data_IF_128577805918
#
_entry.id   IF_128577805918
#
_cell.length_a   1.000
_cell.length_b   1.000
_cell.length_c   1.000
_cell.angle_alpha   90.00
_cell.angle_beta   90.00
_cell.angle_gamma   90.00
#
_symmetry.space_group_name_H-M   'P 1'
#
loop_
_entity.id
_entity.type
_entity.pdbx_description
1 polymer ?
#
# COMPACT_ATOMS: atom_id res chain seq x y z
N UNK A 1 18.80 -10.64 1.02
CA UNK A 1 17.83 -11.95 0.54
C UNK A 1 17.05 -12.49 2.20
N UNK A 2 15.70 -13.60 1.62
CA UNK A 2 15.10 -14.17 2.75
C UNK A 2 15.67 -15.23 2.64
N UNK A 3 15.44 -15.85 3.64
CA UNK A 3 15.96 -17.38 4.03
C UNK A 3 15.02 -18.12 4.37
N UNK A 4 14.26 -18.62 3.66
CA UNK A 4 13.01 -19.68 3.84
C UNK A 4 13.23 -21.43 3.40
N UNK A 5 12.80 -22.26 3.93
CA UNK A 5 12.91 -23.99 3.76
C UNK A 5 11.70 -23.94 2.64
N UNK A 6 12.35 -24.88 1.83
CA UNK A 6 11.54 -25.65 0.74
C UNK A 6 9.75 -25.75 1.51
N UNK A 7 9.91 -26.16 2.61
CA UNK A 7 8.63 -27.14 3.69
C UNK A 7 7.89 -26.17 4.32
N UNK A 8 8.50 -24.33 4.30
CA UNK A 8 8.02 -23.34 4.76
C UNK A 8 6.78 -22.89 4.19
N UNK A 9 5.95 -22.51 5.29
CA UNK A 9 4.80 -21.95 4.38
C UNK A 9 4.69 -20.60 3.75
N UNK A 10 4.51 -20.10 2.85
CA UNK A 10 4.37 -19.00 1.87
C UNK A 10 4.03 -17.79 2.95
N UNK A 11 3.08 -18.06 3.92
CA UNK A 11 2.59 -16.91 5.49
C UNK A 11 4.35 -16.48 5.74
N UNK A 12 5.19 -17.73 6.05
CA UNK A 12 6.38 -17.30 6.65
C UNK A 12 7.25 -16.10 5.68
N UNK A 13 7.25 -16.58 4.35
CA UNK A 13 7.95 -15.65 3.55
C UNK A 13 7.27 -14.55 3.48
N UNK A 14 6.07 -14.34 3.69
CA UNK A 14 5.11 -12.83 3.57
C UNK A 14 5.81 -12.43 4.65
N UNK A 15 5.90 -13.02 6.07
CA UNK A 15 6.41 -12.10 7.41
C UNK A 15 7.75 -11.85 6.91
N UNK A 16 8.29 -12.51 6.69
CA UNK A 16 9.90 -12.13 6.08
C UNK A 16 9.50 -10.57 5.40
N UNK A 17 9.42 -10.79 4.37
CA UNK A 17 9.22 -9.62 3.43
C UNK A 17 8.71 -8.37 3.95
N UNK A 18 7.26 -8.69 4.95
CA UNK A 18 6.58 -7.78 6.00
C UNK A 18 8.37 -6.73 6.88
N UNK A 19 8.88 -7.83 7.90
CA UNK A 19 9.63 -7.42 8.17
C UNK A 19 11.27 -6.51 7.42
N UNK A 20 11.51 -7.32 6.35
CA UNK A 20 12.34 -6.48 5.64
C UNK A 20 11.78 -4.99 4.39
N UNK A 21 10.89 -5.16 3.90
CA UNK A 21 10.50 -4.28 3.41
C UNK A 21 9.19 -3.58 3.82
N UNK A 22 9.08 -3.78 4.86
CA UNK A 22 7.84 -3.21 6.15
C UNK A 22 6.37 -2.95 5.46
N UNK A 23 6.05 -3.38 4.61
CA UNK A 23 5.02 -4.01 3.66
C UNK A 23 4.19 -4.91 4.41
N UNK A 24 2.73 -4.14 5.18
CA UNK A 24 1.90 -5.65 5.79
C UNK A 24 1.16 -6.80 5.01
N UNK A 25 1.65 -7.68 5.83
CA UNK A 25 1.26 -9.10 5.22
C UNK A 25 -0.35 -9.29 4.21
N UNK A 26 -0.97 -8.52 4.39
CA UNK A 26 -2.26 -8.42 4.03
C UNK A 26 -2.52 -7.53 2.62
N UNK A 27 -1.06 -6.77 2.13
CA UNK A 27 -1.21 -6.06 1.22
C UNK A 27 -0.04 -6.59 -0.08
N UNK A 28 0.73 -7.64 0.38
CA UNK A 28 1.72 -8.48 -0.03
C UNK A 28 0.99 -9.64 -0.82
N UNK A 29 0.95 -9.03 -2.26
CA UNK A 29 1.07 -10.50 -3.66
C UNK A 29 2.20 -11.11 -4.20
N UNK A 30 1.64 -12.61 -3.79
CA UNK A 30 3.38 -12.75 -4.10
C UNK A 30 3.28 -13.56 -5.50
N UNK A 31 3.67 -13.39 -6.95
CA UNK A 31 3.34 -14.24 -7.90
C UNK A 31 4.55 -14.69 -8.46
N UNK A 32 4.56 -16.01 -8.43
CA UNK A 32 5.43 -16.71 -8.94
C UNK A 32 5.28 -17.50 -10.70
N UNK A 33 5.88 -17.39 -11.58
CA UNK A 33 5.86 -17.82 -13.18
C UNK A 33 4.11 -17.41 -13.12
N UNK A 34 3.82 -16.23 -13.27
CA UNK A 34 2.14 -16.02 -13.43
C UNK A 34 1.01 -16.75 -12.61
N UNK A 35 1.69 -17.25 -11.90
CA UNK A 35 0.50 -17.79 -10.31
C UNK A 35 0.81 -17.00 -8.95
N UNK A 36 -0.40 -16.44 -8.23
CA UNK A 36 -0.50 -16.17 -7.17
C UNK A 36 -0.14 -17.13 -6.36
N UNK A 37 0.38 -16.96 -5.16
CA UNK A 37 1.11 -18.00 -4.18
C UNK A 37 -0.27 -17.42 -3.06
N UNK A 38 -0.81 -18.66 -2.88
CA UNK A 38 -1.68 -18.37 -1.33
C UNK A 38 -1.32 -18.39 -0.11
N UNK A 39 -1.43 -18.17 0.85
CA UNK A 39 -0.87 -17.97 2.19
C UNK A 39 -0.60 -19.59 2.57
N UNK A 40 -1.56 -20.40 2.82
CA UNK A 40 -2.11 -21.56 2.79
C UNK A 40 -0.77 -22.73 1.92
N UNK A 41 -0.31 -22.20 1.06
CA UNK A 41 0.56 -23.02 -0.13
C UNK A 41 1.77 -22.99 0.78
N UNK A 42 2.73 -24.17 0.18
CA UNK A 42 3.94 -24.78 0.18
C UNK A 42 4.59 -24.19 -0.43
N UNK A 43 6.07 -23.75 -0.23
CA UNK A 43 6.99 -23.34 -1.04
C UNK A 43 7.53 -24.40 -2.41
N UNK A 44 7.55 -25.36 -1.37
CA UNK A 44 7.88 -26.58 -2.23
C UNK A 44 6.50 -27.70 -3.60
N UNK A 45 5.42 -26.44 -3.13
CA UNK A 45 4.29 -27.30 -3.96
C UNK A 45 4.32 -26.43 -5.16
N UNK A 46 4.70 -24.88 -5.26
CA UNK A 46 4.85 -24.31 -6.26
C UNK A 46 6.12 -24.48 -7.33
N UNK A 47 7.18 -25.59 -6.36
CA UNK A 47 8.45 -25.71 -6.84
C UNK A 47 9.48 -24.77 -7.04
N UNK A 48 9.23 -23.84 -5.89
CA UNK A 48 10.04 -22.69 -5.66
C UNK A 48 11.43 -22.97 -4.60
N UNK A 49 12.59 -22.88 -5.84
CA UNK A 49 13.67 -23.22 -5.05
C UNK A 49 14.64 -21.92 -4.70
N UNK A 50 16.35 -22.55 -3.80
CA UNK A 50 17.02 -21.18 -3.70
C UNK A 50 17.03 -20.63 -4.79
N UNK A 51 17.31 -19.29 -4.90
CA UNK A 51 17.60 -18.22 -6.36
C UNK A 51 16.16 -18.13 -7.07
N UNK A 52 15.37 -18.40 -6.90
CA UNK A 52 13.82 -18.36 -7.33
C UNK A 52 13.88 -16.72 -7.34
N UNK A 53 13.07 -16.21 -8.64
CA UNK A 53 12.87 -14.86 -8.41
C UNK A 53 11.13 -14.76 -8.22
N UNK A 54 10.87 -13.91 -7.52
CA UNK A 54 9.47 -14.14 -6.98
C UNK A 54 9.16 -12.65 -7.21
N UNK A 55 8.12 -12.28 -7.65
CA UNK A 55 7.39 -10.85 -8.13
C UNK A 55 6.42 -10.47 -6.68
N UNK A 56 6.54 -9.45 -6.16
CA UNK A 56 5.94 -9.15 -5.09
C UNK A 56 5.26 -7.61 -5.52
N UNK A 57 3.60 -7.80 -6.11
CA UNK A 57 2.79 -6.61 -6.31
C UNK A 57 2.24 -6.56 -4.80
N UNK A 58 2.44 -5.14 -4.63
CA UNK A 58 2.03 -4.51 -3.38
C UNK A 58 0.26 -4.10 -3.61
N UNK A 59 -0.76 -4.89 -2.98
CA UNK A 59 -1.81 -4.19 -3.49
C UNK A 59 -1.80 -3.26 -2.20
N UNK A 60 -1.70 -2.00 -2.86
CA UNK A 60 -2.22 -0.62 -2.46
C UNK A 60 -4.36 -1.18 -1.54
N UNK A 61 -3.91 -1.00 -0.29
CA UNK A 61 -5.62 -1.11 0.22
C UNK A 61 -6.12 0.30 0.10
N UNK A 62 -6.02 0.63 -1.11
CA UNK A 62 -7.16 1.59 -0.96
C UNK A 62 -8.04 1.06 -0.90
N UNK A 63 -8.64 1.11 0.99
CA UNK A 63 -9.87 1.39 1.20
C UNK A 63 -10.99 2.69 0.37
N UNK A 64 -11.09 2.61 -0.22
CA UNK A 64 -11.85 3.00 -1.39
C UNK A 64 -13.25 2.64 -0.46
N UNK A 65 -13.56 2.09 0.83
CA UNK A 65 -14.88 2.74 1.79
C UNK A 65 -14.79 4.17 1.52
N UNK A 66 -15.64 4.65 1.00
CA UNK A 66 -16.39 6.21 0.97
C UNK A 66 -15.58 7.39 2.16
N UNK A 67 -14.26 7.68 1.52
CA UNK A 67 -14.24 9.04 2.57
C UNK A 67 -15.38 9.60 2.86
N UNK A 68 -15.99 9.21 3.33
CA UNK A 68 -17.31 10.33 3.82
C UNK A 68 -16.60 11.50 4.67
N UNK A 69 -15.91 11.18 5.75
CA UNK A 69 -14.75 11.30 6.90
C UNK A 69 -13.79 12.09 6.54
N UNK A 70 -13.54 13.33 6.45
CA UNK A 70 -11.98 13.65 6.27
C UNK A 70 -11.10 13.57 7.47
N UNK A 71 -12.17 13.24 8.64
CA UNK A 71 -11.13 12.34 9.63
C UNK A 71 -10.67 11.10 9.79
N UNK A 72 -11.17 10.27 8.70
CA UNK A 72 -10.36 8.78 8.63
C UNK A 72 -9.55 9.01 7.95
N UNK A 73 -9.29 9.79 6.54
CA UNK A 73 -7.99 10.05 6.15
C UNK A 73 -7.07 10.74 7.07
N UNK A 74 -6.84 11.14 7.73
CA UNK A 74 -6.36 12.37 8.60
C UNK A 74 -5.57 11.13 9.85
N UNK A 75 -6.62 10.30 9.76
CA UNK A 75 -6.43 8.80 10.83
C UNK A 75 -5.51 7.87 10.19
N UNK A 76 -5.57 7.17 8.88
CA UNK A 76 -5.05 6.44 8.41
C UNK A 76 -3.75 7.21 7.72
N UNK A 77 -3.42 8.82 7.47
CA UNK A 77 -2.22 9.48 6.95
C UNK A 77 -1.39 9.06 8.27
N UNK A 78 -1.46 10.00 9.36
CA UNK A 78 -1.53 9.36 10.98
C UNK A 78 -0.55 8.37 11.09
N UNK A 79 -1.79 6.65 11.00
CA UNK A 79 -0.64 5.54 11.01
C UNK A 79 0.31 5.39 10.12
N UNK A 80 0.51 6.15 9.10
CA UNK A 80 1.11 5.65 7.72
C UNK A 80 2.79 6.44 8.07
N UNK A 81 2.31 7.93 8.68
CA UNK A 81 3.39 8.76 9.65
C UNK A 81 3.88 7.97 10.83
N UNK A 82 3.51 7.55 11.80
CA UNK A 82 3.75 6.85 12.83
C UNK A 82 5.04 5.82 12.43
N UNK A 83 4.68 4.66 11.49
CA UNK A 83 4.96 3.74 11.22
C UNK A 83 6.06 3.94 10.02
N UNK A 84 6.43 5.29 9.93
CA UNK A 84 7.92 5.77 9.24
C UNK A 84 8.66 7.02 9.89
N UNK A 85 7.90 7.84 10.71
CA UNK A 85 8.44 8.86 11.90
C UNK A 85 7.69 8.58 13.00
N UNK A 86 8.75 9.30 13.83
CA UNK A 86 8.71 9.73 15.14
C UNK A 86 7.68 10.34 15.79
N UNK A 87 6.76 10.50 16.38
CA UNK A 87 5.45 10.82 17.06
C UNK A 87 5.49 12.62 16.74
N UNK A 88 6.53 13.43 17.54
CA UNK A 88 6.60 14.74 16.97
C UNK A 88 7.25 15.28 15.37
N UNK A 89 7.44 14.70 14.74
CA UNK A 89 7.63 14.62 13.45
C UNK A 89 6.23 14.33 12.66
N UNK A 90 5.42 13.59 13.01
CA UNK A 90 4.37 12.57 12.48
C UNK A 90 3.03 13.92 12.66
N UNK A 91 3.37 14.89 13.91
CA UNK A 91 2.47 16.00 13.80
C UNK A 91 2.93 17.24 13.21
N UNK A 92 4.13 17.50 12.81
CA UNK A 92 4.85 18.30 12.13
C UNK A 92 3.99 18.17 10.85
N UNK A 93 4.39 16.93 10.18
CA UNK A 93 3.98 16.75 8.98
C UNK A 93 2.76 17.12 8.29
N UNK A 94 2.24 15.91 9.72
CA UNK A 94 0.36 16.47 9.28
C UNK A 94 0.37 17.66 9.30
N UNK A 95 0.67 18.91 10.19
CA UNK A 95 0.10 20.02 10.22
C UNK A 95 0.85 20.83 9.36
N UNK A 96 1.77 20.71 8.56
CA UNK A 96 2.46 21.42 7.43
C UNK A 96 1.35 20.75 6.17
N UNK A 97 1.20 19.49 6.22
CA UNK A 97 0.37 19.21 4.93
C UNK A 97 -0.74 19.84 5.06
N UNK A 98 -1.87 19.89 5.82
CA UNK A 98 -3.21 20.14 6.24
C UNK A 98 -2.82 22.13 5.95
N UNK A 99 -1.96 22.45 6.05
CA UNK A 99 -1.57 24.02 5.89
C UNK A 99 -1.26 23.98 4.46
N UNK A 100 -0.25 23.36 3.82
CA UNK A 100 -0.09 23.23 2.32
C UNK A 100 -1.09 22.54 0.82
N UNK A 101 -2.07 21.87 1.81
CA UNK A 101 -3.57 21.16 1.13
C UNK A 101 -4.25 22.45 1.29
N UNK A 102 -4.49 23.13 2.55
CA UNK A 102 -5.40 24.16 2.40
C UNK A 102 -5.17 24.64 1.89
N UNK A 103 -3.95 25.86 2.19
CA UNK A 103 -3.47 26.70 0.83
C UNK A 103 -3.83 26.27 -0.94
N UNK A 104 -3.20 25.28 -0.96
CA UNK A 104 -3.10 24.82 -2.74
C UNK A 104 -4.92 24.62 -2.81
N UNK A 105 -5.43 23.98 -2.20
CA UNK A 105 -7.00 23.77 -2.07
C UNK A 105 -7.83 25.54 -2.52
N UNK A 106 -7.54 26.75 -1.68
CA UNK A 106 -7.68 28.17 -1.92
C UNK A 106 -7.32 28.60 -3.13
N UNK A 107 -6.20 28.16 -3.63
CA UNK A 107 -5.49 28.46 -4.98
C UNK A 107 -6.20 28.16 -5.48
N UNK A 108 -6.66 26.54 -5.59
CA UNK A 108 -7.25 26.26 -6.79
C UNK A 108 -8.29 26.91 -7.52
N UNK A 109 -8.12 26.99 -8.75
CA UNK A 109 -9.59 28.07 -9.81
C UNK A 109 -10.51 26.68 -10.22
N UNK A 110 -11.48 27.25 -10.67
CA UNK A 110 -12.77 26.34 -10.88
C UNK A 110 -12.30 25.70 -12.18
N UNK A 111 -11.33 25.95 -12.99
CA UNK A 111 -10.69 25.25 -13.70
C UNK A 111 -9.84 24.29 -13.75
N UNK A 112 -9.23 24.42 -12.62
CA UNK A 112 -8.26 22.82 -11.57
C UNK A 112 -8.73 22.55 -11.00
N UNK A 113 -10.39 22.17 -10.29
CA UNK A 113 -11.25 21.55 -9.95
C UNK A 113 -11.97 20.71 -10.62
N UNK A 114 -12.35 21.27 -11.98
CA UNK A 114 -13.06 20.55 -12.99
C UNK A 114 -12.08 19.64 -13.99
N UNK A 115 -10.83 20.26 -13.67
CA UNK A 115 -9.53 18.84 -14.43
C UNK A 115 -9.46 17.60 -13.13
N UNK A 116 -9.62 17.94 -12.31
CA UNK A 116 -9.65 16.62 -11.16
C UNK A 116 -10.56 16.32 -11.19
N UNK A 117 -11.84 16.15 -11.17
CA UNK A 117 -12.68 15.64 -11.11
C UNK A 117 -12.85 14.64 -12.56
N UNK A 118 -12.33 15.57 -13.77
CA UNK A 118 -12.25 14.44 -14.78
C UNK A 118 -11.20 13.38 -14.47
N UNK A 119 -10.31 13.53 -14.31
CA UNK A 119 -9.26 12.75 -13.95
C UNK A 119 -10.11 11.26 -13.03
N UNK A 120 -11.09 11.70 -12.41
CA UNK A 120 -11.71 10.32 -11.65
C UNK A 120 -13.01 9.97 -12.68
N UNK A 121 -13.45 10.65 -13.29
CA UNK A 121 -14.64 10.26 -14.16
C UNK A 121 -14.24 9.74 -15.40
N UNK A 122 -12.87 9.56 -15.40
CA UNK A 122 -12.31 8.62 -16.94
C UNK A 122 -12.16 7.13 -16.59
N UNK A 123 -12.18 7.32 -15.36
CA UNK A 123 -11.66 5.31 -15.00
C UNK A 123 -12.67 4.77 -14.66
N UNK A 124 -14.05 5.16 -14.33
CA UNK A 124 -15.20 4.12 -13.95
C UNK A 124 -15.95 4.36 -15.22
N UNK A 125 -15.81 4.59 -16.42
CA UNK A 125 -16.35 4.78 -17.73
C UNK A 125 -16.05 3.86 -18.79
N UNK A 126 -14.82 3.07 -17.91
CA UNK A 126 -14.19 2.07 -18.95
C UNK A 126 -14.58 0.44 -18.67
N UNK A 127 -15.43 0.10 -18.21
CA UNK A 127 -16.05 -1.02 -17.74
C UNK A 127 -17.40 -1.42 -18.61
#
# INVERSE_FOLDING_TARGET
>A
MVEVSDNDEIALLKREISTKLRIPVAQQRLVFKGKTLADASRLRDHRIVDGSKLHLSVKQETTVGNIEDPNEFNTQLRIFLKRHLNTQDTEKVMAKFKEQFKTWISSLSLDDIERLATIHMKEASSY
#
